data_IF_568674499433
#
_entry.id   IF_568674499433
#
_cell.length_a   1.000
_cell.length_b   1.000
_cell.length_c   1.000
_cell.angle_alpha   90.00
_cell.angle_beta   90.00
_cell.angle_gamma   90.00
#
_symmetry.space_group_name_H-M   'P 1'
#
loop_
_entity.id
_entity.type
_entity.pdbx_description
1 polymer ?
#
# COMPACT_ATOMS: atom_id res chain seq x y z
N UNK A 1 -13.29 -34.99 2.77
CA UNK A 1 -12.73 -34.08 1.54
C UNK A 1 -10.92 -34.62 1.14
N UNK A 2 -10.98 -34.69 0.06
CA UNK A 2 -9.04 -35.19 -0.09
C UNK A 2 -8.57 -33.75 -0.45
N UNK A 3 -7.37 -33.56 0.19
CA UNK A 3 -5.98 -33.15 0.62
C UNK A 3 -5.41 -32.79 -1.50
N UNK A 4 -6.08 -31.71 -1.59
CA UNK A 4 -5.00 -31.30 -3.01
C UNK A 4 -4.03 -30.80 -2.83
N UNK A 5 -2.34 -31.34 -3.60
CA UNK A 5 -1.28 -30.29 -3.84
C UNK A 5 -1.30 -30.04 -4.80
N UNK A 6 -1.04 -28.85 -4.96
CA UNK A 6 -0.98 -27.52 -5.82
C UNK A 6 0.98 -27.45 -6.24
N UNK A 7 1.55 -27.54 -7.08
CA UNK A 7 2.80 -26.70 -7.28
C UNK A 7 2.62 -25.76 -7.90
N UNK A 8 3.29 -24.67 -7.19
CA UNK A 8 3.70 -22.85 -7.55
C UNK A 8 4.73 -23.40 -8.42
N UNK A 9 5.07 -23.09 -9.53
CA UNK A 9 6.07 -23.06 -10.49
C UNK A 9 6.92 -21.64 -10.44
N UNK A 10 5.63 -20.60 -10.62
CA UNK A 10 5.80 -19.22 -11.30
C UNK A 10 4.90 -18.72 -11.01
N UNK A 11 4.70 -16.94 -10.23
CA UNK A 11 4.11 -16.13 -9.89
C UNK A 11 4.35 -15.26 -11.14
N UNK A 12 2.92 -14.77 -11.49
CA UNK A 12 3.09 -13.70 -12.74
C UNK A 12 3.68 -11.99 -11.80
N UNK A 13 4.36 -11.58 -11.82
CA UNK A 13 5.34 -10.74 -10.75
C UNK A 13 4.47 -9.39 -11.03
N UNK A 14 3.57 -9.13 -12.42
CA UNK A 14 2.90 -8.02 -12.68
C UNK A 14 1.32 -8.39 -11.73
N UNK A 15 0.66 -9.38 -11.57
CA UNK A 15 -0.03 -9.46 -10.97
C UNK A 15 0.25 -9.66 -9.50
N UNK A 16 1.18 -9.84 -8.97
CA UNK A 16 1.72 -10.21 -7.73
C UNK A 16 2.47 -8.52 -7.23
N UNK A 17 3.01 -7.46 -7.91
CA UNK A 17 2.79 -6.37 -7.78
C UNK A 17 1.51 -5.39 -7.81
N UNK A 18 0.73 -5.74 -8.56
CA UNK A 18 -0.58 -5.15 -8.23
C UNK A 18 -1.10 -5.55 -7.01
N UNK A 19 -1.09 -6.61 -6.67
CA UNK A 19 -1.60 -7.35 -5.55
C UNK A 19 -1.03 -6.18 -4.43
N UNK A 20 0.34 -6.58 -4.18
CA UNK A 20 1.26 -5.57 -2.93
C UNK A 20 0.99 -3.74 -3.52
N UNK A 21 1.07 -3.67 -4.02
CA UNK A 21 0.58 -2.17 -4.38
C UNK A 21 -0.69 -1.31 -4.28
N UNK A 22 -1.91 -2.41 -4.39
CA UNK A 22 -3.67 -1.89 -3.78
C UNK A 22 -2.94 -1.89 -2.51
N UNK A 23 -2.36 -3.02 -1.47
CA UNK A 23 -2.46 -3.14 0.13
C UNK A 23 -1.65 -1.95 0.18
N UNK A 24 -0.41 -1.46 -0.06
CA UNK A 24 -0.03 -0.72 -0.23
C UNK A 24 -0.46 0.82 0.12
N UNK A 25 -1.32 0.88 -1.28
CA UNK A 25 -2.34 2.38 -0.91
C UNK A 25 -3.16 2.39 0.15
N UNK A 26 -3.80 1.03 0.54
CA UNK A 26 -4.55 1.55 1.53
C UNK A 26 -3.90 2.19 2.80
N UNK A 27 -2.86 1.52 3.16
CA UNK A 27 -1.88 1.50 4.13
C UNK A 27 -1.62 3.28 3.81
N UNK A 28 -1.42 3.66 2.45
CA UNK A 28 -1.01 5.58 2.29
C UNK A 28 -2.73 6.13 2.24
N UNK A 29 -3.93 5.38 2.11
CA UNK A 29 -4.71 6.19 2.78
C UNK A 29 -4.97 6.29 4.31
N UNK A 30 -4.39 5.25 4.39
CA UNK A 30 -4.47 5.29 6.40
C UNK A 30 -3.97 6.64 6.80
N UNK A 31 -2.74 6.26 6.34
CA UNK A 31 -1.71 7.13 6.80
C UNK A 31 -1.76 8.64 6.17
N UNK A 32 -2.44 8.98 5.40
CA UNK A 32 -3.17 10.42 4.48
C UNK A 32 -4.26 10.79 5.61
N UNK A 33 -4.92 9.79 6.36
CA UNK A 33 -6.44 10.40 6.98
C UNK A 33 -5.91 11.13 8.57
N UNK A 34 -4.55 9.90 8.35
CA UNK A 34 -3.83 10.21 10.36
C UNK A 34 -3.31 11.67 10.27
N UNK A 35 -2.90 11.87 8.35
CA UNK A 35 -2.01 13.45 8.70
C UNK A 35 -2.78 14.63 8.51
N UNK A 36 -4.45 13.83 7.94
CA UNK A 36 -5.25 15.37 7.37
C UNK A 36 -5.49 15.71 9.21
N UNK A 37 -6.21 14.68 10.00
CA UNK A 37 -6.52 14.68 11.11
C UNK A 37 -5.60 15.69 11.88
N UNK A 38 -4.45 15.40 12.27
CA UNK A 38 -3.49 16.05 12.95
C UNK A 38 -3.35 17.26 12.26
N UNK A 39 -2.88 17.24 11.15
CA UNK A 39 -2.73 18.58 10.62
C UNK A 39 -4.16 20.05 10.81
N UNK A 40 -4.95 19.33 11.12
CA UNK A 40 -6.33 19.91 11.23
C UNK A 40 -6.44 20.66 12.38
N UNK A 41 -5.94 19.14 13.73
CA UNK A 41 -5.61 19.49 15.01
C UNK A 41 -4.68 20.63 15.19
N UNK A 42 -4.13 20.36 14.93
CA UNK A 42 -2.70 20.90 15.46
C UNK A 42 -2.98 22.88 14.84
N UNK A 43 -3.73 22.73 13.62
CA UNK A 43 -3.81 24.47 12.87
C UNK A 43 -5.09 24.76 13.96
N UNK A 44 -5.66 24.07 14.49
CA UNK A 44 -6.94 24.80 15.32
C UNK A 44 -6.20 25.14 16.93
N UNK A 45 -5.48 24.11 17.34
CA UNK A 45 -5.29 24.39 18.86
C UNK A 45 -3.76 24.50 18.80
N UNK A 46 -2.86 24.41 17.56
CA UNK A 46 -1.71 24.83 18.03
C UNK A 46 -1.19 26.62 18.05
N UNK A 47 -0.11 26.48 18.53
CA UNK A 47 -0.01 28.28 18.28
C UNK A 47 0.44 28.71 17.18
N UNK A 48 -0.05 28.46 16.15
CA UNK A 48 0.37 29.03 14.95
C UNK A 48 -0.71 30.34 14.54
N UNK A 49 -1.89 30.72 15.38
CA UNK A 49 -2.45 31.64 15.11
C UNK A 49 -3.58 31.82 13.82
N UNK A 50 -4.11 30.75 13.56
CA UNK A 50 -4.92 30.32 12.29
C UNK A 50 -6.32 30.32 13.28
N UNK A 51 -7.49 31.13 12.13
CA UNK A 51 -8.62 30.90 12.43
C UNK A 51 -9.17 29.84 12.05
N UNK A 52 -10.56 29.97 12.04
CA UNK A 52 -11.25 28.62 12.05
C UNK A 52 -10.95 27.82 10.55
N UNK A 53 -11.69 29.00 9.56
CA UNK A 53 -11.17 28.90 8.49
C UNK A 53 -10.38 28.27 8.22
N UNK A 54 -9.08 29.09 8.53
CA UNK A 54 -8.01 28.98 7.67
C UNK A 54 -7.48 27.03 8.28
N UNK A 55 -8.06 27.47 9.44
CA UNK A 55 -7.21 25.82 10.09
C UNK A 55 -7.90 24.70 8.90
N UNK A 56 -9.48 25.22 8.92
CA UNK A 56 -10.09 23.73 7.79
C UNK A 56 -9.85 24.03 6.81
N UNK A 57 -9.35 25.16 5.84
CA UNK A 57 -9.14 24.77 4.84
C UNK A 57 -7.45 24.69 4.14
N UNK A 58 -6.65 24.64 5.57
CA UNK A 58 -5.31 23.64 5.37
C UNK A 58 -5.63 22.43 5.99
N UNK A 59 -6.44 21.85 6.49
CA UNK A 59 -6.31 20.15 7.25
C UNK A 59 -7.23 19.63 5.89
N UNK A 60 -7.73 20.46 4.91
CA UNK A 60 -8.77 19.92 3.86
C UNK A 60 -7.55 20.08 2.86
N UNK A 61 -6.82 20.71 2.16
CA UNK A 61 -5.84 20.68 1.31
C UNK A 61 -4.95 19.95 1.67
N UNK A 62 -4.83 19.80 3.11
CA UNK A 62 -3.82 18.30 3.22
C UNK A 62 -4.01 17.25 3.19
N UNK A 63 -5.65 17.11 4.04
CA UNK A 63 -6.40 15.31 3.60
C UNK A 63 -6.31 15.36 2.46
N UNK A 64 -6.26 15.98 1.37
CA UNK A 64 -6.96 16.03 0.12
C UNK A 64 -5.28 15.59 -0.77
N UNK A 65 -4.76 16.07 -0.43
CA UNK A 65 -3.03 15.89 -1.41
C UNK A 65 -2.86 14.16 -0.68
N UNK A 66 -3.03 14.49 1.05
CA UNK A 66 -2.39 13.15 1.39
C UNK A 66 -3.47 12.02 1.00
N UNK A 67 -4.45 11.82 0.91
CA UNK A 67 -5.77 10.70 0.23
C UNK A 67 -4.99 10.24 -1.25
N UNK A 68 -4.69 11.74 -1.93
CA UNK A 68 -4.67 11.36 -3.32
C UNK A 68 -3.04 11.03 -3.45
N UNK A 69 -2.15 11.80 -2.88
CA UNK A 69 -0.82 11.39 -3.03
C UNK A 69 -0.17 10.59 -2.62
N UNK A 70 -0.47 10.17 -1.36
CA UNK A 70 0.25 8.89 -0.79
C UNK A 70 -1.00 7.41 -0.82
N UNK A 71 -1.90 7.40 -1.60
CA UNK A 71 -1.89 6.03 -1.97
C UNK A 71 -1.37 6.01 -2.95
N UNK A 72 -1.16 7.01 -4.22
CA UNK A 72 -0.30 6.96 -5.41
C UNK A 72 1.15 6.64 -5.38
N UNK A 73 1.76 7.15 -4.52
CA UNK A 73 3.31 6.88 -4.48
C UNK A 73 3.23 5.49 -3.44
N UNK A 74 2.75 5.08 -2.62
CA UNK A 74 2.61 3.91 -2.16
C UNK A 74 2.30 2.47 -3.04
N UNK A 75 1.30 3.21 -3.69
CA UNK A 75 0.92 1.71 -5.03
C UNK A 75 2.07 1.73 -5.92
N UNK A 76 2.87 2.77 -6.63
CA UNK A 76 3.90 2.46 -6.88
C UNK A 76 4.93 1.33 -6.36
N UNK A 77 4.94 2.26 -5.31
CA UNK A 77 6.45 1.79 -4.18
C UNK A 77 6.18 -0.27 -4.23
N UNK A 78 4.75 -0.38 -3.93
CA UNK A 78 4.50 -1.66 -3.25
C UNK A 78 4.21 -2.50 -4.92
N UNK A 79 3.97 -1.90 -5.75
CA UNK A 79 4.16 -2.49 -7.01
C UNK A 79 5.66 -3.11 -7.52
N UNK A 80 6.53 -2.08 -7.58
CA UNK A 80 8.24 -2.63 -8.13
C UNK A 80 8.17 -3.25 -6.71
N UNK A 81 8.36 -3.40 -5.34
CA UNK A 81 8.40 -3.90 -4.88
C UNK A 81 7.61 -6.05 -5.22
N UNK A 82 6.31 -5.98 -4.90
CA UNK A 82 6.04 -6.83 -5.66
C UNK A 82 6.66 -7.26 -6.70
N UNK A 83 6.50 -6.83 -7.47
CA UNK A 83 7.33 -7.58 -9.08
C UNK A 83 8.73 -8.07 -8.87
N UNK A 84 9.24 -7.44 -7.97
CA UNK A 84 10.75 -7.88 -7.77
C UNK A 84 10.51 -8.94 -6.85
N UNK A 85 9.95 -9.00 -5.76
CA UNK A 85 9.21 -10.65 -5.21
C UNK A 85 8.77 -11.78 -6.32
N UNK A 86 7.78 -11.33 -7.16
CA UNK A 86 7.59 -12.29 -8.04
C UNK A 86 8.52 -12.67 -8.97
N UNK A 87 9.67 -11.54 -9.53
CA UNK A 87 10.68 -12.05 -10.38
C UNK A 87 11.56 -13.04 -9.39
N UNK A 88 12.31 -12.40 -8.10
CA UNK A 88 13.30 -13.79 -7.36
C UNK A 88 12.08 -14.99 -6.92
N UNK A 89 10.75 -14.95 -6.83
CA UNK A 89 10.68 -16.15 -6.30
C UNK A 89 10.35 -17.29 -8.02
N UNK A 90 10.16 -16.31 -9.08
CA UNK A 90 10.34 -17.65 -10.18
C UNK A 90 11.70 -17.81 -10.14
N UNK A 91 12.58 -17.16 -9.80
CA UNK A 91 14.18 -18.07 -10.44
C UNK A 91 14.30 -18.83 -9.18
N UNK A 92 13.90 -18.86 -7.92
CA UNK A 92 14.20 -19.45 -6.72
C UNK A 92 13.38 -20.86 -6.58
N UNK A 93 11.85 -20.79 -7.08
CA UNK A 93 11.30 -21.86 -7.78
C UNK A 93 11.88 -22.55 -8.90
N UNK A 94 12.56 -22.37 -10.16
CA UNK A 94 12.94 -22.69 -11.09
C UNK A 94 14.41 -23.86 -10.59
N UNK A 95 15.37 -23.78 -9.53
CA UNK A 95 16.06 -24.58 -8.42
C UNK A 95 15.65 -24.84 -7.62
N UNK A 96 14.16 -24.88 -7.07
CA UNK A 96 13.96 -25.36 -6.59
C UNK A 96 12.77 -27.06 -7.24
N UNK A 97 12.35 -26.25 -8.27
CA UNK A 97 11.41 -27.34 -8.68
C UNK A 97 10.19 -27.09 -8.60
N UNK A 98 9.86 -26.15 -8.05
CA UNK A 98 8.37 -25.34 -7.52
C UNK A 98 8.27 -25.28 -5.99
N UNK A 99 6.80 -24.78 -5.72
CA UNK A 99 6.60 -24.46 -4.30
C UNK A 99 5.52 -25.46 -4.32
N UNK A 100 5.31 -26.56 -3.42
CA UNK A 100 4.07 -27.29 -3.13
C UNK A 100 3.41 -26.91 -2.21
N UNK A 101 1.94 -26.53 -2.15
CA UNK A 101 0.77 -26.07 -1.54
C UNK A 101 -0.43 -26.91 -1.40
N UNK A 102 -0.62 -27.42 -0.32
CA UNK A 102 -1.63 -28.21 -0.09
C UNK A 102 -3.30 -27.52 0.24
N UNK A 103 -3.63 -27.96 -0.37
CA UNK A 103 -5.08 -27.73 -0.52
C UNK A 103 -6.48 -28.26 0.22
N UNK A 104 -7.30 -27.79 0.40
CA UNK A 104 -8.53 -28.76 1.17
C UNK A 104 -9.73 -28.52 0.59
#
# INVERSE_FOLDING_TARGET
>A
MATQKVKITAINPMSLGTFVGVFYAVIGVAIGLVLAFGSTFQALFGNGGYSFFQALGFGLAVGFLGIVVYPFIYFIIGWIQGAIFGFIFNIATSYMGGLEIETK
#
